data_IF_904410411228
#
_entry.id   IF_904410411228
#
_cell.length_a   1.000
_cell.length_b   1.000
_cell.length_c   1.000
_cell.angle_alpha   90.00
_cell.angle_beta   90.00
_cell.angle_gamma   90.00
#
_symmetry.space_group_name_H-M   'P 1'
#
loop_
_entity.id
_entity.type
_entity.pdbx_description
1 polymer ?
#
# COMPACT_ATOMS: atom_id res chain seq x y z
N UNK A 1 33.47 -3.60 -18.31
CA UNK A 1 31.94 -4.10 -17.13
C UNK A 1 32.00 -4.73 -16.39
N UNK A 2 32.12 -4.03 -15.08
CA UNK A 2 32.57 -4.71 -13.78
C UNK A 2 31.20 -5.44 -13.31
N UNK A 3 31.07 -6.63 -12.84
CA UNK A 3 30.38 -7.42 -12.33
C UNK A 3 29.02 -7.11 -11.10
N UNK A 4 28.33 -6.87 -11.30
CA UNK A 4 27.36 -6.29 -9.98
C UNK A 4 27.30 -7.41 -9.04
N UNK A 5 28.24 -7.42 -8.07
CA UNK A 5 27.68 -8.26 -7.24
C UNK A 5 26.55 -8.30 -6.56
N UNK A 6 25.97 -9.87 -6.47
CA UNK A 6 24.48 -9.93 -5.99
C UNK A 6 24.59 -9.61 -4.33
N UNK A 7 22.91 -8.84 -4.35
CA UNK A 7 23.14 -8.46 -3.46
C UNK A 7 22.70 -9.43 -2.17
N UNK A 8 23.54 -9.24 -0.54
CA UNK A 8 22.67 -10.01 0.14
C UNK A 8 21.51 -10.24 0.56
N UNK A 9 21.07 -11.30 1.23
CA UNK A 9 19.56 -11.39 1.84
C UNK A 9 19.66 -9.82 2.64
N UNK A 10 20.28 -9.39 3.97
CA UNK A 10 20.09 -8.18 4.55
C UNK A 10 19.86 -7.20 3.61
N UNK A 11 20.90 -6.95 2.53
CA UNK A 11 20.64 -5.36 1.78
C UNK A 11 19.44 -5.86 0.96
N UNK A 12 18.70 -7.55 0.85
CA UNK A 12 17.58 -7.42 0.08
C UNK A 12 16.35 -6.85 0.98
N UNK A 13 16.49 -7.33 2.27
CA UNK A 13 15.54 -6.82 3.12
C UNK A 13 15.50 -5.33 3.44
N UNK A 14 16.51 -4.82 3.55
CA UNK A 14 16.44 -3.32 3.98
C UNK A 14 15.97 -2.74 2.85
N UNK A 15 16.26 -3.25 1.14
CA UNK A 15 16.04 -2.10 0.53
C UNK A 15 14.05 -2.52 0.26
N UNK A 16 13.31 -3.68 0.85
CA UNK A 16 12.06 -3.58 0.85
C UNK A 16 11.28 -3.12 1.92
N UNK A 17 12.50 -3.23 3.24
CA UNK A 17 11.62 -2.27 4.25
C UNK A 17 11.65 -0.82 3.92
N UNK A 18 12.62 -0.11 3.33
CA UNK A 18 12.97 1.25 3.25
C UNK A 18 11.24 1.33 1.77
N UNK A 19 11.25 0.78 1.18
CA UNK A 19 10.41 1.06 -0.22
C UNK A 19 9.12 1.20 0.53
N UNK A 20 8.59 0.34 1.51
CA UNK A 20 7.40 -0.34 2.39
C UNK A 20 7.50 0.76 3.36
N UNK A 21 8.49 1.85 4.34
CA UNK A 21 8.53 2.50 5.12
C UNK A 21 7.94 3.93 4.08
N UNK A 22 8.31 3.99 2.98
CA UNK A 22 7.50 5.15 2.39
C UNK A 22 6.15 5.17 1.78
N UNK A 23 5.94 3.86 0.87
CA UNK A 23 4.39 3.72 1.19
C UNK A 23 3.79 3.86 2.32
N UNK A 24 3.97 3.37 3.69
CA UNK A 24 3.42 3.68 4.79
C UNK A 24 3.46 5.64 5.37
N UNK A 25 4.40 5.98 4.87
CA UNK A 25 4.23 7.19 5.35
C UNK A 25 3.26 8.02 4.11
N UNK A 26 3.22 7.54 2.76
CA UNK A 26 2.04 8.04 2.22
C UNK A 26 0.92 7.65 2.22
N UNK A 27 0.78 6.25 2.77
CA UNK A 27 -0.65 5.93 3.20
C UNK A 27 -1.23 6.90 4.61
N UNK A 28 -0.17 6.91 5.69
CA UNK A 28 -0.48 7.94 6.62
C UNK A 28 -0.72 9.34 6.31
N UNK A 29 0.12 10.20 5.60
CA UNK A 29 -0.67 11.43 5.14
C UNK A 29 -2.14 11.53 4.15
N UNK A 30 -2.52 10.31 4.03
CA UNK A 30 -3.92 10.00 3.75
C UNK A 30 -4.86 9.97 4.39
N UNK A 31 -4.64 9.39 5.60
CA UNK A 31 -4.77 9.32 6.87
C UNK A 31 -5.27 10.55 7.38
N UNK A 32 -4.42 11.14 7.62
CA UNK A 32 -4.24 12.60 8.37
C UNK A 32 -5.16 13.54 7.01
N UNK A 33 -4.46 13.49 6.02
CA UNK A 33 -5.80 14.62 5.16
C UNK A 33 -7.15 13.95 5.14
N UNK A 34 -7.61 12.32 5.01
CA UNK A 34 -8.89 12.20 5.47
C UNK A 34 -9.61 12.67 7.06
N UNK A 35 -8.81 12.59 7.85
CA UNK A 35 -9.17 13.08 8.88
C UNK A 35 -9.38 14.63 9.34
N UNK A 36 -8.40 15.28 8.93
CA UNK A 36 -8.38 16.48 8.57
C UNK A 36 -9.70 17.50 8.24
N UNK A 37 -10.24 16.73 7.33
CA UNK A 37 -11.24 16.97 6.50
C UNK A 37 -12.69 16.38 7.12
N UNK A 38 -12.41 15.07 7.68
CA UNK A 38 -13.69 14.79 9.12
C UNK A 38 -14.07 15.99 9.80
N UNK A 39 -12.61 16.31 10.50
CA UNK A 39 -13.01 17.40 11.69
C UNK A 39 -13.44 18.75 11.23
N UNK A 40 -12.81 19.35 9.89
CA UNK A 40 -13.33 20.30 9.27
C UNK A 40 -14.85 20.62 9.06
N UNK A 41 -15.37 19.32 8.17
CA UNK A 41 -16.66 19.21 7.95
C UNK A 41 -17.33 18.69 9.27
N UNK A 42 -17.57 18.52 10.42
CA UNK A 42 -17.63 18.13 11.58
C UNK A 42 -17.86 19.44 12.53
N UNK A 43 -16.84 20.33 12.66
CA UNK A 43 -17.29 21.01 13.22
C UNK A 43 -17.89 22.44 12.28
N UNK A 44 -18.41 22.61 11.16
CA UNK A 44 -19.38 23.56 10.32
C UNK A 44 -20.85 22.88 10.56
N UNK A 45 -21.51 24.16 11.85
CA UNK A 45 -22.52 23.88 11.89
C UNK A 45 -23.70 23.77 10.57
N UNK A 46 -23.51 24.23 9.40
CA UNK A 46 -24.22 23.90 8.26
C UNK A 46 -23.81 22.32 7.56
N UNK A 47 -22.95 21.01 8.74
CA UNK A 47 -22.71 20.24 8.04
C UNK A 47 -23.81 19.74 7.08
N UNK A 48 -23.17 19.55 6.17
CA UNK A 48 -23.73 18.05 5.27
C UNK A 48 -23.07 16.72 6.00
N UNK A 49 -24.31 15.93 6.79
CA UNK A 49 -23.91 15.11 7.60
C UNK A 49 -23.12 13.82 7.01
N UNK A 50 -24.02 13.47 5.99
CA UNK A 50 -23.10 12.43 4.97
C UNK A 50 -21.64 12.57 4.68
N UNK A 51 -20.98 14.15 4.21
CA UNK A 51 -19.70 14.22 4.17
C UNK A 51 -18.83 14.08 5.10
N UNK A 52 -18.99 14.12 6.06
CA UNK A 52 -18.23 14.09 7.36
C UNK A 52 -18.07 12.83 7.84
N UNK A 53 -19.30 11.89 7.95
CA UNK A 53 -19.31 10.54 8.33
C UNK A 53 -18.73 9.82 6.31
N UNK A 54 -18.20 10.32 5.55
CA UNK A 54 -17.86 9.42 4.54
C UNK A 54 -16.33 10.05 4.60
N UNK A 55 -16.08 10.92 5.04
CA UNK A 55 -14.42 11.51 5.07
C UNK A 55 -13.65 10.31 6.23
N UNK A 56 -14.89 10.39 7.42
CA UNK A 56 -14.53 9.29 8.40
C UNK A 56 -14.23 8.12 7.90
N UNK A 57 -15.19 7.03 7.36
CA UNK A 57 -14.80 6.53 6.76
C UNK A 57 -13.95 5.73 5.88
N UNK A 58 -13.21 7.08 5.57
CA UNK A 58 -12.51 6.65 4.50
C UNK A 58 -10.93 6.92 5.08
N UNK A 59 -10.70 7.97 6.18
CA UNK A 59 -9.81 7.59 7.02
C UNK A 59 -9.53 6.64 7.55
N UNK A 60 -10.59 5.71 8.40
CA UNK A 60 -10.79 4.51 8.55
C UNK A 60 -9.82 3.08 7.88
N UNK A 61 -10.51 3.51 6.45
CA UNK A 61 -10.17 2.39 5.54
C UNK A 61 -8.92 2.73 5.17
N UNK A 62 -7.62 3.88 4.82
CA UNK A 62 -6.78 4.19 5.14
C UNK A 62 -5.52 4.01 5.58
N UNK A 63 -6.29 3.74 7.18
CA UNK A 63 -6.12 3.61 8.53
C UNK A 63 -5.80 2.17 8.07
N UNK A 64 -6.70 1.25 7.84
CA UNK A 64 -7.02 -0.10 7.39
C UNK A 64 -6.16 -0.63 6.61
N UNK A 65 -5.90 0.28 5.31
CA UNK A 65 -4.25 0.13 4.22
C UNK A 65 -3.83 -0.23 4.89
N UNK A 66 -3.18 0.61 5.58
CA UNK A 66 -1.67 0.84 6.05
C UNK A 66 -1.27 -1.13 7.38
N UNK A 67 -2.24 -0.91 7.92
CA UNK A 67 -1.93 -2.35 8.61
C UNK A 67 -1.83 -3.45 7.57
N UNK A 68 -2.70 -3.87 6.40
CA UNK A 68 -2.63 -5.23 5.61
C UNK A 68 -1.38 -4.88 5.04
N UNK A 69 -0.70 -3.54 4.74
CA UNK A 69 0.47 -3.00 4.23
C UNK A 69 1.59 -3.76 5.27
N UNK A 70 1.77 -3.83 6.00
CA UNK A 70 2.36 -3.79 7.29
C UNK A 70 2.44 -5.33 7.53
N UNK A 71 1.29 -6.35 7.24
CA UNK A 71 1.16 -7.58 7.13
C UNK A 71 2.16 -8.48 5.84
N UNK A 72 2.39 -7.92 4.78
CA UNK A 72 3.03 -8.20 4.27
C UNK A 72 4.77 -8.47 4.81
N UNK A 73 5.08 -7.55 5.72
CA UNK A 73 6.54 -7.17 6.22
C UNK A 73 6.11 -8.91 7.34
N UNK A 74 5.36 -9.17 7.63
CA UNK A 74 5.21 -10.32 8.54
C UNK A 74 5.69 -11.14 8.07
N UNK A 75 5.61 -11.45 6.71
CA UNK A 75 5.34 -12.69 6.35
C UNK A 75 7.33 -12.89 6.01
N UNK A 76 7.71 -12.00 5.10
CA UNK A 76 9.27 -11.94 5.12
C UNK A 76 10.30 -11.89 6.54
N UNK A 77 9.78 -11.62 7.86
CA UNK A 77 10.08 -11.18 8.81
C UNK A 77 10.00 -12.79 9.68
N UNK A 78 9.31 -13.46 8.96
CA UNK A 78 9.01 -15.13 10.01
C UNK A 78 9.83 -15.97 8.65
N UNK A 79 10.40 -15.61 7.59
CA UNK A 79 11.09 -16.45 6.56
C UNK A 79 12.29 -15.85 6.92
N UNK A 80 13.20 -14.68 7.72
CA UNK A 80 14.19 -14.18 7.99
C UNK A 80 14.78 -15.15 9.06
N UNK A 81 13.39 -15.63 10.09
CA UNK A 81 13.36 -16.02 11.59
C UNK A 81 14.06 -17.98 11.34
N UNK A 82 13.26 -18.20 10.50
CA UNK A 82 13.77 -19.30 9.91
C UNK A 82 14.51 -19.92 9.18
N UNK A 83 15.00 -19.01 8.43
CA UNK A 83 16.48 -19.33 7.74
C UNK A 83 16.95 -20.21 6.74
N UNK A 84 15.38 -20.83 6.35
CA UNK A 84 15.73 -22.05 5.51
C UNK A 84 15.61 -21.48 4.16
N UNK A 85 15.73 -21.98 2.97
CA UNK A 85 15.94 -21.90 1.47
C UNK A 85 14.57 -21.73 1.34
N UNK A 86 14.18 -23.17 1.51
CA UNK A 86 12.30 -23.41 1.17
C UNK A 86 11.51 -22.31 1.67
N UNK A 87 11.75 -22.07 2.67
CA UNK A 87 10.77 -20.72 3.53
C UNK A 87 10.90 -19.32 2.75
N UNK A 88 12.37 -19.16 2.60
CA UNK A 88 12.12 -18.32 1.46
C UNK A 88 11.63 -18.11 0.06
N UNK A 89 11.50 -18.78 -0.65
CA UNK A 89 11.33 -19.23 -1.44
C UNK A 89 9.68 -18.91 -1.49
N UNK A 90 9.15 -19.92 -0.99
CA UNK A 90 7.46 -19.54 -0.40
C UNK A 90 7.33 -18.71 0.73
N UNK A 91 7.90 -17.56 0.83
CA UNK A 91 7.63 -16.57 1.51
C UNK A 91 7.33 -15.10 0.45
N UNK A 92 8.42 -15.31 -0.25
CA UNK A 92 8.19 -14.87 -1.87
C UNK A 92 6.89 -14.61 -2.56
N UNK A 93 6.60 -16.03 -2.84
CA UNK A 93 5.38 -16.38 -3.14
C UNK A 93 4.09 -15.72 -2.88
N UNK A 94 4.02 -16.18 -1.81
CA UNK A 94 3.14 -15.63 -0.80
C UNK A 94 2.80 -14.01 -0.14
N UNK A 95 4.22 -12.92 -0.40
CA UNK A 95 4.47 -11.76 -0.37
C UNK A 95 3.45 -11.49 -1.32
N UNK A 96 3.99 -11.93 -2.76
CA UNK A 96 2.94 -11.71 -4.25
C UNK A 96 2.03 -11.83 -3.95
N UNK A 97 1.66 -12.82 -3.50
CA UNK A 97 -0.10 -13.07 -3.86
C UNK A 97 -0.59 -12.42 -2.68
N UNK A 98 -0.20 -11.95 -1.43
CA UNK A 98 -0.78 -11.28 -0.56
C UNK A 98 -1.13 -9.66 -0.73
N UNK A 99 0.42 -9.04 -1.35
CA UNK A 99 -0.02 -7.70 -1.88
C UNK A 99 -1.06 -7.76 -3.18
N UNK A 100 -0.99 -9.09 -4.12
CA UNK A 100 -2.33 -8.80 -5.64
C UNK A 100 -3.94 -9.12 -4.64
N UNK A 101 -3.93 -10.41 -3.93
CA UNK A 101 -5.02 -10.23 -3.47
C UNK A 101 -5.07 -9.99 -2.09
N UNK A 102 -4.69 -9.19 -1.07
CA UNK A 102 -5.10 -8.56 -0.29
C UNK A 102 -4.99 -6.91 -0.45
N UNK A 103 -3.89 -6.47 -0.55
CA UNK A 103 -3.47 -5.03 -0.41
C UNK A 103 -4.06 -4.46 -1.41
N UNK A 104 -3.91 -4.85 -2.60
CA UNK A 104 -4.24 -4.21 -4.05
C UNK A 104 -5.76 -4.28 -4.03
N UNK A 105 -6.64 -5.27 -3.90
CA UNK A 105 -7.38 -5.39 -3.93
C UNK A 105 -8.39 -4.74 -2.76
N UNK A 106 -7.90 -4.25 -1.65
CA UNK A 106 -8.63 -3.72 -0.57
C UNK A 106 -7.93 -1.50 -0.94
N UNK A 107 -7.15 -1.61 -1.65
CA UNK A 107 -6.54 -0.42 -2.42
C UNK A 107 -7.79 0.11 -3.22
N UNK A 108 -8.43 -0.85 -4.20
CA UNK A 108 -9.55 -0.80 -5.54
C UNK A 108 -10.56 -1.03 -3.98
N UNK A 109 -11.12 -1.57 -2.98
CA UNK A 109 -12.46 -1.02 -2.49
C UNK A 109 -12.59 -0.05 -1.85
N UNK A 110 -11.26 0.66 -1.64
CA UNK A 110 -11.35 2.07 -0.79
C UNK A 110 -12.11 3.18 -1.73
N UNK A 111 -11.33 3.35 -3.07
CA UNK A 111 -12.08 4.06 -4.58
C UNK A 111 -13.06 3.44 -4.86
N UNK A 112 -13.51 2.52 -4.94
CA UNK A 112 -14.77 1.79 -5.00
C UNK A 112 -16.05 2.49 -4.22
N UNK A 113 -15.71 2.17 -2.86
CA UNK A 113 -16.37 3.05 -1.72
C UNK A 113 -16.21 4.43 -2.20
N UNK A 114 -15.33 5.11 -2.58
CA UNK A 114 -15.51 6.73 -2.48
C UNK A 114 -16.14 6.55 -3.91
N UNK A 115 -16.14 6.11 -4.78
CA UNK A 115 -17.25 6.61 -5.79
C UNK A 115 -18.61 6.27 -6.02
N UNK A 116 -19.40 5.41 -4.68
CA UNK A 116 -20.19 5.03 -4.57
C UNK A 116 -21.04 5.77 -3.10
N UNK A 117 -20.16 5.84 -2.37
CA UNK A 117 -20.85 7.19 -1.24
C UNK A 117 -21.33 8.44 -1.12
N UNK A 118 -22.59 8.39 -0.49
CA UNK A 118 -23.04 9.94 -0.95
C UNK A 118 -22.44 11.33 -0.79
N UNK A 119 -21.88 11.87 -1.37
CA UNK A 119 -21.62 13.08 -0.89
C UNK A 119 -22.40 14.25 -1.47
N UNK A 120 -23.04 14.97 -0.52
CA UNK A 120 -23.81 16.43 -0.58
C UNK A 120 -22.93 17.70 -0.46
N UNK A 121 -21.94 18.22 -0.90
CA UNK A 121 -21.40 18.64 -1.64
C UNK A 121 -20.06 18.27 -2.70
N UNK A 122 -20.70 18.37 -3.83
CA UNK A 122 -20.72 17.14 -5.22
C UNK A 122 -19.30 18.20 -5.70
N UNK A 123 -18.78 19.90 -4.90
CA UNK A 123 -17.48 20.26 -5.84
C UNK A 123 -16.40 19.59 -4.82
N UNK A 124 -16.37 19.27 -3.73
CA UNK A 124 -15.33 18.48 -2.64
C UNK A 124 -15.72 17.33 -3.22
N UNK A 125 -16.29 16.45 -3.15
CA UNK A 125 -16.09 14.77 -3.71
C UNK A 125 -15.27 14.80 -4.73
N UNK A 126 -15.32 16.02 -5.80
CA UNK A 126 -14.81 15.73 -7.05
C UNK A 126 -12.87 16.10 -6.57
N UNK A 127 -12.93 17.35 -5.88
CA UNK A 127 -11.77 17.47 -5.63
C UNK A 127 -10.75 16.36 -4.86
N UNK A 128 -11.86 15.95 -3.46
CA UNK A 128 -11.36 14.81 -3.00
C UNK A 128 -10.89 14.01 -3.51
N UNK A 129 -11.88 13.18 -4.17
CA UNK A 129 -11.79 12.22 -4.81
C UNK A 129 -10.59 12.03 -6.16
N UNK A 130 -10.34 13.38 -6.54
CA UNK A 130 -9.05 13.07 -7.84
C UNK A 130 -8.08 13.27 -7.22
N UNK A 131 -7.67 13.52 -5.71
CA UNK A 131 -6.70 13.73 -5.18
C UNK A 131 -6.38 12.38 -4.68
N UNK A 132 -7.37 11.46 -4.10
CA UNK A 132 -7.19 10.10 -3.43
C UNK A 132 -6.60 9.35 -4.54
N UNK A 133 -7.48 9.35 -5.62
CA UNK A 133 -7.24 8.71 -6.83
C UNK A 133 -5.64 8.53 -7.47
N UNK A 134 -5.23 9.48 -7.23
CA UNK A 134 -3.72 10.37 -8.03
C UNK A 134 -2.56 9.83 -7.02
N UNK A 135 -2.63 9.74 -5.76
CA UNK A 135 -2.19 9.40 -4.65
C UNK A 135 -2.61 7.66 -4.11
N UNK A 136 -3.42 7.07 -4.08
CA UNK A 136 -3.30 5.75 -4.53
C UNK A 136 -2.93 4.89 -5.49
N UNK A 137 -3.15 5.61 -6.59
CA UNK A 137 -2.32 5.11 -7.82
C UNK A 137 -0.54 5.37 -7.61
N UNK A 138 -0.01 6.04 -7.07
CA UNK A 138 1.48 6.05 -6.76
C UNK A 138 1.72 5.22 -5.56
N UNK A 139 0.48 4.74 -5.14
CA UNK A 139 1.25 3.92 -3.68
C UNK A 139 1.35 2.08 -4.58
N UNK A 140 -0.11 1.96 -5.80
CA UNK A 140 -0.28 0.98 -6.33
C UNK A 140 1.17 0.94 -7.22
N UNK A 141 1.68 1.77 -7.43
CA UNK A 141 2.80 1.52 -8.33
C UNK A 141 3.87 1.10 -7.72
N UNK A 142 4.22 1.29 -6.36
CA UNK A 142 5.39 1.19 -5.60
C UNK A 142 5.02 0.12 -4.46
N UNK A 143 3.59 -0.41 -5.08
CA UNK A 143 3.66 -2.01 -4.66
C UNK A 143 3.41 -2.74 -5.66
N UNK A 144 3.49 -2.87 -6.67
CA UNK A 144 3.39 -3.73 -7.82
C UNK A 144 4.59 -4.02 -8.16
N UNK A 145 4.75 -5.75 -8.04
CA UNK A 145 5.86 -6.31 -8.23
C UNK A 145 6.52 -5.65 -9.56
N UNK A 146 8.05 -4.95 -10.01
CA UNK A 146 8.71 -4.79 -11.00
C UNK A 146 8.68 -6.52 -11.00
N UNK A 147 8.58 -6.47 -12.66
CA UNK A 147 9.29 -8.09 -13.00
C UNK A 147 10.79 -8.04 -12.59
N UNK A 148 11.17 -9.09 -12.07
CA UNK A 148 12.68 -9.56 -11.87
C UNK A 148 13.14 -9.40 -13.02
N UNK A 149 14.37 -8.57 -13.46
CA UNK A 149 15.21 -8.82 -15.00
C UNK A 149 15.66 -10.10 -14.66
N UNK A 150 15.36 -11.51 -15.16
CA UNK A 150 15.99 -12.29 -14.98
C UNK A 150 17.33 -12.19 -14.81
N UNK A 151 17.68 -12.24 -13.42
CA UNK A 151 19.19 -12.78 -13.44
C UNK A 151 19.38 -14.29 -14.25
N UNK A 152 19.62 -14.03 -15.63
CA UNK A 152 19.81 -15.67 -16.09
C UNK A 152 20.46 -16.38 -15.08
N UNK A 153 20.30 -17.32 -14.91
CA UNK A 153 20.48 -18.67 -14.37
C UNK A 153 21.06 -19.28 -15.63
N UNK A 154 22.36 -18.76 -15.55
CA UNK A 154 23.72 -19.45 -15.46
C UNK A 154 23.57 -20.86 -15.38
N UNK A 155 22.49 -21.73 -15.58
CA UNK A 155 22.87 -23.25 -15.74
C UNK A 155 23.15 -23.33 -16.80
N UNK A 156 25.01 -22.81 -16.93
CA UNK A 156 25.61 -23.57 -17.73
C UNK A 156 26.46 -24.89 -17.10
N UNK A 157 26.14 -26.05 -17.49
CA UNK A 157 26.77 -27.19 -17.62
C UNK A 157 28.26 -27.29 -17.51
N UNK A 158 29.09 -27.93 -16.55
CA UNK A 158 29.82 -29.09 -15.99
C UNK A 158 30.58 -28.70 -14.66
#
# INVERSE_FOLDING_TARGET
MGEQKKPTVREVLWRKKRARDRVLAAVGNLCDEAWALFEKLAADRSATARDAVTAREMSLRLRSLAYIIEGEHYIDRIAFELRTKEVYMTAAEVSKAYVSEMVLAFLDGILNYGRRCKWDDKALEKEYMASLEASLEEVRAALTPVPEQAVASDESED
#
